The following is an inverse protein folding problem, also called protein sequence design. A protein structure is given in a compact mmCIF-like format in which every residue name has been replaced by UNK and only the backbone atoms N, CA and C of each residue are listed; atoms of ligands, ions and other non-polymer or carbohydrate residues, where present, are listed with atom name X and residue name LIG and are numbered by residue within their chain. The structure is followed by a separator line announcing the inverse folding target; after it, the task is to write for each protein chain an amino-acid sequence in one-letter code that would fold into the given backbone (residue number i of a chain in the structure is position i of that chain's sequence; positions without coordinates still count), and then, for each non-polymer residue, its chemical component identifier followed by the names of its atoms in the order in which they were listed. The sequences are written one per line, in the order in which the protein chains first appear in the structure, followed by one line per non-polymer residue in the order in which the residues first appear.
data_IF_039408702311
#
_entry.id   IF_039408702311
#
_cell.length_a   1.000
_cell.length_b   1.000
_cell.length_c   1.000
_cell.angle_alpha   90.00
_cell.angle_beta   90.00
_cell.angle_gamma   90.00
#
_symmetry.space_group_name_H-M   'P 1'
#
loop_
_entity.id
_entity.type
_entity.pdbx_description
1 polymer ?
#
# COMPACT_ATOMS: atom_id res chain seq x y z
N UNK A 1 42.00 35.94 63.73
CA UNK A 1 42.05 34.94 62.89
C UNK A 1 41.01 34.88 62.39
N UNK A 2 40.63 35.00 61.30
CA UNK A 2 39.34 35.02 60.48
C UNK A 2 39.31 33.16 59.78
N UNK A 3 38.79 32.39 60.35
CA UNK A 3 37.83 31.29 59.50
C UNK A 3 37.12 31.59 58.67
N UNK A 4 38.02 31.45 57.28
CA UNK A 4 37.68 31.47 56.22
C UNK A 4 36.25 30.39 55.82
N UNK A 5 34.86 29.97 55.96
CA UNK A 5 33.77 29.07 56.28
C UNK A 5 33.54 28.25 54.80
N UNK A 6 33.90 27.03 54.99
CA UNK A 6 33.52 26.23 54.05
C UNK A 6 31.94 26.44 53.16
N UNK A 7 31.17 26.94 53.70
CA UNK A 7 29.71 27.55 52.70
C UNK A 7 30.61 28.27 51.66
N UNK A 8 31.10 28.97 51.45
CA UNK A 8 31.56 30.16 50.17
C UNK A 8 31.65 28.67 49.02
N UNK A 9 32.61 27.75 49.08
CA UNK A 9 33.12 26.60 48.07
C UNK A 9 31.98 25.67 47.79
N UNK A 10 30.73 25.66 48.69
CA UNK A 10 29.56 24.88 47.75
C UNK A 10 29.00 25.70 47.05
N UNK A 11 28.85 27.00 47.29
CA UNK A 11 27.86 28.30 46.43
C UNK A 11 28.33 28.68 45.04
N UNK A 12 29.89 28.35 45.08
CA UNK A 12 30.68 28.33 43.60
C UNK A 12 30.47 27.18 42.66
N UNK A 13 30.46 25.94 43.82
CA UNK A 13 30.38 24.52 42.60
C UNK A 13 28.60 25.00 42.61
N UNK A 14 27.59 25.21 43.20
CA UNK A 14 26.48 25.04 42.51
C UNK A 14 26.38 26.23 40.93
N UNK A 15 27.23 27.20 41.28
CA UNK A 15 27.10 28.23 40.48
C UNK A 15 27.75 27.36 38.79
N UNK A 16 28.73 27.14 39.21
CA UNK A 16 29.11 25.84 38.11
C UNK A 16 28.32 25.00 37.40
N UNK A 17 27.63 24.05 38.42
CA UNK A 17 26.61 23.19 37.91
C UNK A 17 25.55 23.83 36.99
N UNK A 18 25.51 24.87 37.51
CA UNK A 18 24.22 25.82 37.48
C UNK A 18 24.84 26.16 35.62
N UNK A 19 25.65 27.02 35.57
CA UNK A 19 25.88 27.39 34.20
C UNK A 19 26.36 26.39 33.19
N UNK A 20 26.79 25.04 33.51
CA UNK A 20 26.64 23.58 32.59
C UNK A 20 25.56 23.22 32.34
N UNK A 21 24.48 23.37 33.22
CA UNK A 21 23.34 22.69 33.09
C UNK A 21 22.35 23.87 31.70
N UNK A 22 23.10 24.97 31.74
CA UNK A 22 22.55 25.69 31.13
C UNK A 22 22.79 25.51 29.89
N UNK A 23 24.19 25.65 29.75
CA UNK A 23 25.05 25.19 28.25
C UNK A 23 24.14 23.89 28.15
N UNK A 24 24.43 22.82 28.41
CA UNK A 24 23.87 21.97 28.18
C UNK A 24 22.20 22.01 27.58
N UNK A 25 21.26 22.50 28.06
CA UNK A 25 19.60 22.61 27.80
C UNK A 25 20.09 23.58 26.03
N UNK A 26 21.14 24.63 26.05
CA UNK A 26 21.40 25.39 25.18
C UNK A 26 21.83 24.52 23.43
N UNK A 27 22.55 23.36 24.29
CA UNK A 27 22.85 22.50 23.16
C UNK A 27 22.05 21.61 22.72
N UNK A 28 20.98 21.26 23.51
CA UNK A 28 20.28 20.18 23.85
C UNK A 28 18.84 20.91 22.87
N UNK A 29 18.48 22.57 23.29
CA UNK A 29 17.44 22.89 22.08
C UNK A 29 17.65 22.69 20.56
N UNK A 30 19.02 23.00 20.45
CA UNK A 30 19.73 22.82 19.20
C UNK A 30 19.60 21.37 18.22
N UNK A 31 20.06 20.72 19.15
CA UNK A 31 19.96 18.85 18.75
C UNK A 31 18.27 18.86 18.61
N UNK A 32 17.57 18.95 19.67
CA UNK A 32 15.98 18.72 19.29
C UNK A 32 15.53 19.15 18.23
N UNK A 33 16.15 20.40 17.52
CA UNK A 33 15.37 21.05 16.38
C UNK A 33 15.92 20.73 14.92
N UNK A 34 17.16 19.97 15.44
CA UNK A 34 18.19 18.99 14.31
C UNK A 34 17.04 18.01 14.18
N UNK A 35 16.79 16.90 15.17
CA UNK A 35 16.20 15.68 14.91
C UNK A 35 15.01 16.34 14.60
N UNK A 36 14.11 17.15 15.26
CA UNK A 36 12.91 17.37 14.15
C UNK A 36 12.87 17.88 12.63
N UNK A 37 13.96 18.13 12.07
CA UNK A 37 13.99 18.68 10.75
C UNK A 37 14.53 17.22 10.40
N UNK A 38 15.46 16.26 10.79
CA UNK A 38 15.41 14.76 10.38
C UNK A 38 13.99 13.59 10.26
N UNK A 39 13.53 13.84 11.16
CA UNK A 39 12.25 13.48 11.40
C UNK A 39 11.43 13.59 10.24
N UNK A 40 10.83 15.19 9.89
CA UNK A 40 10.47 15.47 8.86
C UNK A 40 10.99 15.17 7.30
N UNK A 41 12.19 14.67 7.08
CA UNK A 41 13.08 14.66 5.88
C UNK A 41 12.63 13.03 5.70
N UNK A 42 12.67 12.17 6.68
CA UNK A 42 12.05 10.78 7.10
C UNK A 42 11.01 10.70 6.79
N UNK A 43 9.93 11.17 6.95
CA UNK A 43 8.14 11.10 7.21
C UNK A 43 8.23 11.71 5.50
N UNK A 44 9.07 12.74 4.55
CA UNK A 44 8.79 13.15 3.41
C UNK A 44 8.94 12.50 2.06
N UNK A 45 10.01 11.34 2.35
CA UNK A 45 10.36 10.44 2.04
C UNK A 45 10.05 9.39 1.79
N UNK A 46 9.41 8.87 2.87
CA UNK A 46 8.26 7.83 2.99
C UNK A 46 6.81 7.76 2.53
N UNK A 47 6.20 9.36 2.81
CA UNK A 47 4.70 9.58 1.93
C UNK A 47 5.26 9.70 0.58
N UNK A 48 6.46 9.92 -0.73
CA UNK A 48 6.74 9.82 -1.78
C UNK A 48 6.44 8.43 -2.22
N UNK A 49 7.60 7.00 -1.25
CA UNK A 49 7.33 6.25 -1.74
C UNK A 49 5.69 5.48 -1.45
N UNK A 50 5.19 5.89 -0.39
CA UNK A 50 3.65 5.37 -0.47
C UNK A 50 2.47 6.13 -1.11
N UNK A 51 3.41 7.29 -2.08
CA UNK A 51 2.42 7.78 -3.43
C UNK A 51 2.23 6.84 -4.67
N UNK A 52 3.92 7.08 -4.44
CA UNK A 52 4.09 5.75 -5.71
C UNK A 52 3.48 4.54 -5.61
N UNK A 53 3.77 3.39 -4.46
CA UNK A 53 2.99 2.16 -4.58
C UNK A 53 1.03 2.67 -4.89
N UNK A 54 0.82 3.47 -4.15
CA UNK A 54 -1.13 3.80 -4.00
C UNK A 54 -1.26 3.91 -5.69
N UNK A 55 -0.08 4.77 -6.57
CA UNK A 55 -0.62 5.13 -7.71
C UNK A 55 -0.06 3.75 -8.43
N UNK A 56 0.44 2.66 -8.38
CA UNK A 56 0.99 1.66 -8.78
C UNK A 56 -0.22 0.57 -8.46
N UNK A 57 -0.54 0.37 -7.64
CA UNK A 57 -1.86 -0.34 -6.93
C UNK A 57 -2.95 -0.05 -7.73
N UNK A 58 -3.31 1.45 -7.88
CA UNK A 58 -4.72 1.75 -8.78
C UNK A 58 -4.62 1.58 -9.98
N UNK A 59 -3.26 1.89 -11.03
CA UNK A 59 -3.20 1.29 -11.74
C UNK A 59 -3.22 -0.43 -12.22
N UNK A 60 -2.57 -1.10 -11.72
CA UNK A 60 -2.95 -2.55 -11.55
C UNK A 60 -4.88 -2.94 -11.20
N UNK A 61 -4.99 -2.36 -10.60
CA UNK A 61 -6.28 -2.67 -9.99
C UNK A 61 -6.91 -2.62 -11.57
N UNK A 62 -6.98 -1.07 -12.20
CA UNK A 62 -7.35 -1.21 -13.59
C UNK A 62 -7.00 -1.57 -14.57
N UNK A 63 -6.16 -2.35 -15.21
CA UNK A 63 -5.62 -3.45 -15.91
C UNK A 63 -6.37 -4.44 -15.01
N UNK A 64 -6.08 -4.84 -14.27
CA UNK A 64 -7.01 -6.22 -13.83
C UNK A 64 -8.37 -5.92 -14.12
N UNK A 65 -9.12 -5.29 -14.07
CA UNK A 65 -10.54 -4.94 -14.21
C UNK A 65 -10.79 -4.63 -15.93
N UNK A 66 -9.32 -4.04 -16.91
CA UNK A 66 -9.72 -4.08 -18.30
C UNK A 66 -9.58 -5.54 -18.60
N UNK A 67 -8.59 -6.09 -18.16
CA UNK A 67 -8.54 -7.90 -18.65
C UNK A 67 -9.32 -8.43 -18.44
N UNK A 68 -10.04 -8.45 -17.67
CA UNK A 68 -11.47 -9.35 -17.01
C UNK A 68 -12.55 -8.60 -18.11
N UNK A 69 -12.19 -7.82 -18.09
CA UNK A 69 -14.05 -6.86 -19.22
C UNK A 69 -13.62 -7.72 -20.58
N UNK A 70 -12.45 -7.69 -20.78
CA UNK A 70 -11.63 -8.32 -22.33
C UNK A 70 -11.96 -10.19 -22.21
N UNK A 71 -11.97 -10.57 -20.70
CA UNK A 71 -12.25 -11.74 -20.91
C UNK A 71 -13.49 -12.28 -21.40
N UNK A 72 -14.45 -11.50 -20.35
CA UNK A 72 -15.79 -11.25 -20.11
C UNK A 72 -16.36 -10.91 -21.74
N UNK A 73 -15.78 -10.27 -22.35
CA UNK A 73 -15.81 -10.29 -24.06
C UNK A 73 -15.63 -11.42 -24.81
N UNK A 74 -14.75 -11.76 -24.77
CA UNK A 74 -13.81 -13.15 -25.63
C UNK A 74 -15.00 -13.94 -24.86
N UNK A 75 -15.39 -14.14 -23.87
CA UNK A 75 -15.65 -15.55 -23.37
C UNK A 75 -17.72 -15.45 -23.82
N UNK A 76 -18.03 -14.72 -24.66
CA UNK A 76 -19.09 -14.26 -24.84
C UNK A 76 -19.59 -15.55 -26.01
N UNK A 77 -20.31 -16.36 -25.95
CA UNK A 77 -20.77 -17.35 -26.93
C UNK A 77 -20.65 -16.80 -28.32
N UNK A 78 -21.76 -15.81 -28.20
CA UNK A 78 -21.71 -15.20 -29.74
C UNK A 78 -20.57 -14.64 -30.96
N UNK A 79 -19.30 -14.09 -30.00
CA UNK A 79 -17.97 -13.88 -29.98
C UNK A 79 -17.55 -14.85 -30.56
N UNK A 80 -17.26 -15.90 -29.91
CA UNK A 80 -16.93 -17.63 -30.12
C UNK A 80 -17.69 -18.05 -30.84
N UNK A 81 -18.59 -17.89 -31.43
CA UNK A 81 -19.20 -18.75 -32.45
C UNK A 81 -18.79 -18.09 -34.27
N UNK A 82 -18.72 -16.84 -33.72
CA UNK A 82 -18.31 -15.86 -35.01
C UNK A 82 -16.85 -16.25 -35.36
N UNK A 83 -16.11 -16.21 -34.13
CA UNK A 83 -14.54 -16.60 -34.20
C UNK A 83 -14.41 -17.73 -35.50
N UNK A 84 -14.97 -19.12 -34.71
CA UNK A 84 -15.06 -20.36 -34.73
C UNK A 84 -15.60 -20.34 -36.65
N UNK A 85 -16.92 -19.48 -36.65
CA UNK A 85 -17.31 -19.34 -38.45
C UNK A 85 -16.22 -18.98 -39.02
N UNK A 86 -15.28 -18.40 -38.87
CA UNK A 86 -14.49 -17.34 -39.56
C UNK A 86 -12.94 -17.86 -39.38
N UNK A 87 -12.45 -18.13 -38.26
CA UNK A 87 -10.88 -19.03 -38.71
C UNK A 87 -11.11 -20.48 -38.61
N UNK A 88 -12.40 -20.97 -38.36
CA UNK A 88 -12.26 -22.59 -38.26
C UNK A 88 -13.30 -23.06 -39.16
N UNK A 89 -13.98 -22.05 -40.15
CA UNK A 89 -14.75 -23.24 -41.32
C UNK A 89 -15.99 -23.29 -40.18
N UNK A 90 -16.41 -23.35 -39.15
CA UNK A 90 -16.93 -24.17 -38.57
C UNK A 90 -18.67 -23.63 -39.03
N UNK A 91 -19.31 -24.68 -39.47
CA UNK A 91 -21.00 -24.15 -39.59
C UNK A 91 -21.93 -24.73 -38.44
N UNK A 92 -22.59 -24.09 -37.72
CA UNK A 92 -23.31 -24.24 -36.81
C UNK A 92 -24.46 -25.53 -36.92
N UNK A 93 -24.13 -26.43 -36.18
CA UNK A 93 -24.61 -27.72 -36.14
C UNK A 93 -26.18 -27.62 -36.23
N UNK A 94 -26.99 -28.62 -37.15
CA UNK A 94 -28.31 -28.88 -36.97
C UNK A 94 -28.70 -29.69 -36.01
N UNK A 95 -29.66 -28.95 -34.97
CA UNK A 95 -30.10 -30.18 -33.98
C UNK A 95 -31.07 -30.98 -34.54
N UNK A 96 -29.90 -32.10 -34.31
CA UNK A 96 -30.52 -33.81 -34.86
C UNK A 96 -31.32 -33.86 -33.38
N UNK A 97 -32.68 -34.17 -33.82
CA UNK A 97 -33.86 -34.61 -32.89
C UNK A 97 -33.40 -35.82 -32.62
N UNK A 98 -33.10 -36.38 -31.64
CA UNK A 98 -32.86 -37.66 -31.20
C UNK A 98 -34.56 -37.87 -30.68
N UNK A 99 -35.13 -38.89 -31.29
CA UNK A 99 -36.31 -39.41 -30.66
C UNK A 99 -35.90 -40.18 -30.41
N UNK A 100 -36.54 -40.38 -28.56
CA UNK A 100 -35.99 -41.56 -28.02
C UNK A 100 -37.39 -42.43 -27.17
N UNK A 101 -37.58 -43.13 -28.18
CA UNK A 101 -38.61 -44.46 -27.84
C UNK A 101 -38.56 -44.97 -25.89
N UNK A 102 -39.43 -44.37 -25.48
CA UNK A 102 -39.24 -45.60 -23.95
C UNK A 102 -40.16 -46.75 -24.14
N UNK A 103 -39.38 -48.15 -24.08
CA UNK A 103 -39.90 -49.01 -24.54
C UNK A 103 -41.01 -49.17 -22.91
N UNK A 104 -42.16 -49.25 -23.13
CA UNK A 104 -42.65 -49.75 -21.86
C UNK A 104 -43.25 -48.85 -20.74
N UNK A 105 -43.76 -47.62 -20.62
CA UNK A 105 -44.90 -47.10 -19.47
C UNK A 105 -46.29 -47.46 -19.61
N UNK A 106 -46.48 -48.57 -18.98
CA UNK A 106 -47.72 -48.86 -18.93
C UNK A 106 -48.53 -47.62 -17.83
N UNK A 107 -49.67 -47.03 -18.34
CA UNK A 107 -50.39 -45.97 -17.90
C UNK A 107 -51.48 -46.71 -17.16
N UNK A 108 -51.02 -47.12 -15.52
CA UNK A 108 -52.43 -47.14 -14.77
C UNK A 108 -52.30 -46.09 -14.06
#
# INVERSE_FOLDING_TARGET
MARRSPRKRRLRRKELFRTLLIYLASIGMVAVLIVYLMIYTAIDESLVALNLQKSTLKELETEVTRLQAKVDFLSRPDIIAQKARQELDMVTARPESIIVYLPGGTLE
#
